data_IF_552634892253
#
_entry.id   IF_552634892253
#
_cell.length_a   1.000
_cell.length_b   1.000
_cell.length_c   1.000
_cell.angle_alpha   90.00
_cell.angle_beta   90.00
_cell.angle_gamma   90.00
#
_symmetry.space_group_name_H-M   'P 1'
#
loop_
_entity.id
_entity.type
_entity.pdbx_description
1 polymer ?
#
# COMPACT_ATOMS: atom_id res chain seq x y z
N UNK A 1 13.87 -42.25 5.51
CA UNK A 1 16.08 -42.48 5.39
C UNK A 1 16.13 -44.21 5.57
N UNK A 2 15.65 -45.24 6.53
CA UNK A 2 16.12 -46.81 6.90
C UNK A 2 16.03 -47.01 6.11
N UNK A 3 15.02 -47.19 5.24
CA UNK A 3 14.45 -47.93 3.99
C UNK A 3 16.26 -47.64 2.56
N UNK A 4 16.12 -46.15 2.44
CA UNK A 4 17.40 -46.37 2.12
C UNK A 4 18.91 -46.82 1.83
N UNK A 5 19.25 -46.45 3.50
CA UNK A 5 20.55 -46.89 4.36
C UNK A 5 20.69 -48.38 4.04
N UNK A 6 19.58 -49.57 3.86
CA UNK A 6 19.18 -50.84 3.54
C UNK A 6 20.09 -51.26 1.97
N UNK A 7 19.25 -50.23 0.84
CA UNK A 7 20.01 -50.19 -0.28
C UNK A 7 21.30 -49.97 -0.46
N UNK A 8 21.67 -48.90 0.29
CA UNK A 8 23.12 -48.59 0.11
C UNK A 8 23.97 -49.29 0.96
N UNK A 9 23.72 -50.36 1.61
CA UNK A 9 24.61 -51.76 2.05
C UNK A 9 24.24 -53.03 0.97
N UNK A 10 23.46 -52.67 0.11
CA UNK A 10 23.38 -54.10 -0.66
C UNK A 10 24.18 -53.28 -2.40
N UNK A 11 24.18 -52.07 -2.38
CA UNK A 11 25.26 -51.66 -3.58
C UNK A 11 26.79 -51.22 -2.71
N UNK A 12 26.89 -51.92 -1.62
CA UNK A 12 28.59 -51.97 -1.15
C UNK A 12 28.99 -50.55 -0.74
N UNK A 13 28.21 -49.77 -0.58
CA UNK A 13 28.45 -47.96 -0.48
C UNK A 13 28.63 -47.80 1.39
N UNK A 14 28.15 -48.74 2.60
CA UNK A 14 27.46 -48.62 3.49
C UNK A 14 27.33 -49.87 4.36
N UNK A 15 28.81 -49.79 5.46
CA UNK A 15 29.09 -51.38 5.51
C UNK A 15 28.70 -51.32 7.28
N UNK A 16 27.64 -49.72 8.25
CA UNK A 16 27.61 -50.27 9.41
C UNK A 16 26.33 -50.91 9.52
N UNK A 17 25.92 -51.18 10.77
CA UNK A 17 24.63 -51.79 11.40
C UNK A 17 23.59 -50.79 11.81
N UNK A 18 22.62 -51.23 11.05
CA UNK A 18 21.26 -50.20 10.37
C UNK A 18 19.99 -50.32 11.93
N UNK A 19 20.75 -51.02 12.77
CA UNK A 19 20.31 -51.57 13.75
C UNK A 19 20.30 -50.13 14.92
N UNK A 20 21.31 -49.91 14.93
CA UNK A 20 22.01 -48.80 16.01
C UNK A 20 21.26 -47.77 15.53
N UNK A 21 20.98 -47.07 14.58
CA UNK A 21 20.92 -45.94 14.17
C UNK A 21 19.24 -45.59 14.63
N UNK A 22 19.20 -45.21 15.64
CA UNK A 22 17.67 -44.95 16.51
C UNK A 22 16.71 -43.28 16.48
N UNK A 23 18.00 -42.36 16.16
CA UNK A 23 17.37 -41.28 16.13
C UNK A 23 17.23 -40.71 14.46
N UNK A 24 16.22 -39.59 13.85
CA UNK A 24 16.59 -39.21 12.95
C UNK A 24 17.55 -38.68 12.44
N UNK A 25 18.37 -37.47 13.63
CA UNK A 25 19.49 -37.02 13.48
C UNK A 25 20.85 -38.17 13.14
N UNK A 26 20.68 -38.90 13.51
CA UNK A 26 21.82 -40.10 13.16
C UNK A 26 22.23 -40.76 11.72
N UNK A 27 20.43 -41.02 11.66
CA UNK A 27 20.12 -41.19 10.49
C UNK A 27 20.36 -39.81 8.64
N UNK A 28 20.15 -38.98 9.15
CA UNK A 28 20.32 -38.06 8.60
C UNK A 28 22.08 -37.91 7.96
N UNK A 29 22.85 -37.62 8.77
CA UNK A 29 24.41 -37.45 9.05
C UNK A 29 25.06 -38.90 8.55
N UNK A 30 24.20 -39.93 9.09
CA UNK A 30 24.94 -40.86 8.28
C UNK A 30 24.53 -41.19 6.29
N UNK A 31 23.29 -40.63 6.12
CA UNK A 31 23.36 -40.38 5.24
C UNK A 31 23.72 -39.06 4.23
N UNK A 32 24.55 -38.40 4.75
CA UNK A 32 25.05 -36.84 4.52
C UNK A 32 26.88 -37.44 3.98
N UNK A 33 27.12 -38.62 4.79
CA UNK A 33 28.34 -39.04 4.81
C UNK A 33 28.29 -39.88 3.78
N UNK A 34 27.59 -41.07 3.47
CA UNK A 34 27.21 -41.49 2.09
C UNK A 34 27.27 -40.36 0.87
N UNK A 35 27.11 -39.24 0.67
CA UNK A 35 26.81 -38.51 -0.25
C UNK A 35 28.09 -37.88 -0.59
N UNK A 36 28.78 -37.45 0.81
CA UNK A 36 30.09 -37.10 0.77
C UNK A 36 31.28 -37.93 0.55
N UNK A 37 30.99 -39.16 0.24
CA UNK A 37 32.08 -40.24 0.07
C UNK A 37 31.62 -41.49 -1.09
N UNK A 38 31.07 -40.52 -1.79
CA UNK A 38 30.56 -41.38 -3.44
C UNK A 38 31.71 -42.25 -3.60
N UNK A 39 32.20 -43.43 -3.56
CA UNK A 39 32.78 -44.35 -4.46
C UNK A 39 33.14 -44.37 -5.92
N UNK A 40 34.08 -44.11 -7.05
CA UNK A 40 34.02 -44.21 -8.14
C UNK A 40 33.27 -45.57 -8.73
N UNK A 41 32.96 -46.27 -8.49
CA UNK A 41 32.43 -47.67 -8.58
C UNK A 41 32.19 -48.69 -7.26
N UNK A 42 30.94 -49.40 -8.02
CA UNK A 42 30.92 -50.29 -6.70
C UNK A 42 32.09 -51.45 -6.17
N UNK A 43 32.15 -51.45 -5.04
CA UNK A 43 33.13 -52.74 -4.66
C UNK A 43 33.14 -53.73 -4.86
N UNK A 44 32.02 -54.59 -5.57
CA UNK A 44 32.44 -55.54 -5.62
C UNK A 44 33.14 -55.93 -6.77
N UNK A 45 34.20 -57.19 -6.38
CA UNK A 45 35.21 -57.83 -7.24
C UNK A 45 34.87 -58.31 -8.11
N UNK A 46 35.61 -58.16 -9.72
CA UNK A 46 36.07 -59.00 -10.56
C UNK A 46 36.94 -58.00 -11.77
N UNK A 47 38.21 -58.57 -12.08
CA UNK A 47 39.38 -58.45 -12.71
C UNK A 47 38.80 -58.83 -14.50
N UNK A 48 38.57 -57.59 -15.40
CA UNK A 48 39.35 -57.83 -16.64
C UNK A 48 38.44 -56.55 -17.75
N UNK A 49 39.35 -55.58 -17.16
CA UNK A 49 38.37 -54.52 -17.77
C UNK A 49 39.48 -53.00 -18.12
N UNK A 50 40.74 -53.64 -18.69
CA UNK A 50 41.93 -52.49 -19.26
C UNK A 50 41.65 -52.30 -20.30
N UNK A 51 40.92 -52.48 -21.64
CA UNK A 51 40.93 -51.90 -22.42
C UNK A 51 39.26 -51.35 -22.74
N UNK A 52 38.53 -51.55 -22.22
CA UNK A 52 37.06 -51.62 -22.10
C UNK A 52 37.21 -50.15 -21.03
N UNK A 53 37.64 -50.21 -20.07
CA UNK A 53 37.87 -48.73 -19.32
C UNK A 53 38.09 -47.49 -20.30
N UNK A 54 38.79 -47.33 -20.91
CA UNK A 54 39.48 -46.40 -21.90
C UNK A 54 38.58 -45.60 -22.77
N UNK A 55 37.54 -46.23 -23.45
CA UNK A 55 36.58 -45.99 -24.12
C UNK A 55 35.45 -45.82 -23.43
N UNK A 56 34.78 -46.14 -22.37
CA UNK A 56 33.55 -45.72 -21.44
C UNK A 56 34.32 -45.02 -20.26
N UNK A 57 35.50 -44.76 -19.94
CA UNK A 57 35.97 -43.13 -19.67
C UNK A 57 35.63 -41.83 -20.45
N UNK A 58 35.90 -42.02 -21.30
CA UNK A 58 35.43 -41.06 -22.27
C UNK A 58 34.03 -41.04 -22.49
N UNK A 59 33.21 -41.88 -22.71
CA UNK A 59 32.02 -41.94 -22.75
C UNK A 59 31.23 -40.90 -21.16
N UNK A 60 31.59 -41.42 -20.33
CA UNK A 60 31.60 -40.61 -18.69
C UNK A 60 32.19 -39.28 -18.89
N UNK A 61 32.69 -39.21 -19.26
CA UNK A 61 33.51 -37.72 -19.61
C UNK A 61 33.02 -36.64 -20.68
N UNK A 62 32.01 -37.51 -21.43
CA UNK A 62 31.00 -36.54 -22.36
C UNK A 62 29.77 -36.84 -22.01
N UNK A 63 29.50 -37.78 -20.99
CA UNK A 63 27.92 -37.33 -20.51
C UNK A 63 27.67 -36.71 -19.50
N UNK A 64 28.87 -36.55 -18.41
CA UNK A 64 28.90 -35.57 -17.21
C UNK A 64 28.88 -34.07 -18.19
N UNK A 65 29.62 -33.89 -19.28
CA UNK A 65 29.45 -32.86 -19.66
C UNK A 65 27.91 -31.98 -20.17
N UNK A 66 27.36 -33.24 -21.24
CA UNK A 66 26.13 -33.14 -21.20
C UNK A 66 25.19 -32.79 -20.61
N UNK A 67 25.29 -33.00 -19.16
CA UNK A 67 24.62 -33.48 -18.45
C UNK A 67 24.80 -32.18 -17.43
N UNK A 68 26.03 -31.36 -17.55
CA UNK A 68 26.37 -30.16 -16.73
C UNK A 68 25.57 -29.09 -17.62
N UNK A 69 25.80 -29.10 -19.21
CA UNK A 69 25.32 -27.95 -19.58
C UNK A 69 23.68 -27.67 -19.49
N UNK A 70 23.08 -29.41 -19.77
CA UNK A 70 21.66 -29.33 -19.29
C UNK A 70 21.20 -28.69 -18.25
N UNK A 71 21.78 -28.96 -16.78
CA UNK A 71 21.40 -28.76 -15.85
C UNK A 71 21.95 -27.23 -15.68
N UNK A 72 23.14 -26.54 -16.25
CA UNK A 72 23.16 -25.16 -16.48
C UNK A 72 22.19 -24.30 -17.26
N UNK A 73 21.27 -24.74 -18.95
CA UNK A 73 20.40 -24.14 -19.26
C UNK A 73 18.84 -24.17 -18.78
N UNK A 74 19.08 -25.12 -17.52
CA UNK A 74 17.63 -25.06 -17.56
C UNK A 74 17.41 -24.38 -15.92
N UNK A 75 18.64 -23.78 -14.92
CA UNK A 75 19.38 -23.23 -14.29
C UNK A 75 18.61 -22.00 -14.79
N UNK A 76 19.46 -21.64 -15.55
CA UNK A 76 18.84 -20.39 -16.94
C UNK A 76 17.36 -19.89 -16.81
N UNK A 77 17.03 -20.92 -17.39
CA UNK A 77 15.34 -20.61 -17.68
C UNK A 77 14.72 -20.86 -16.74
N UNK A 78 14.96 -20.93 -15.33
CA UNK A 78 14.05 -20.93 -13.99
C UNK A 78 14.42 -19.70 -13.80
N UNK A 79 15.57 -19.32 -13.50
CA UNK A 79 16.47 -17.47 -13.02
C UNK A 79 15.17 -16.47 -13.89
N UNK A 80 14.92 -17.00 -15.56
CA UNK A 80 14.29 -16.34 -16.49
C UNK A 80 13.02 -15.89 -16.36
N UNK A 81 12.47 -17.19 -15.64
CA UNK A 81 11.47 -17.58 -15.35
C UNK A 81 10.49 -16.47 -14.02
N UNK A 82 11.73 -16.72 -13.09
CA UNK A 82 11.23 -16.07 -11.88
C UNK A 82 11.42 -14.67 -12.34
N UNK A 83 12.47 -13.90 -12.89
CA UNK A 83 12.54 -12.97 -12.98
C UNK A 83 10.88 -12.40 -14.17
N UNK A 84 10.84 -13.13 -14.83
CA UNK A 84 9.19 -12.43 -15.67
C UNK A 84 8.32 -12.34 -14.81
N UNK A 85 8.21 -13.08 -13.69
CA UNK A 85 7.38 -13.71 -12.49
C UNK A 85 6.89 -12.15 -11.82
N UNK A 86 8.56 -11.18 -11.51
CA UNK A 86 8.53 -10.54 -10.67
C UNK A 86 8.44 -8.99 -11.43
N UNK A 87 9.01 -8.91 -12.82
CA UNK A 87 8.59 -8.11 -13.50
C UNK A 87 7.02 -7.63 -13.91
N UNK A 88 6.24 -8.78 -13.83
CA UNK A 88 4.51 -9.07 -14.05
C UNK A 88 4.21 -8.23 -12.68
N UNK A 89 4.39 -8.59 -11.80
CA UNK A 89 3.68 -8.29 -10.36
C UNK A 89 4.33 -6.33 -10.10
N UNK A 90 5.13 -6.51 -10.37
CA UNK A 90 6.20 -5.19 -10.05
C UNK A 90 5.34 -3.87 -11.36
N UNK A 91 5.21 -4.51 -12.51
CA UNK A 91 4.74 -3.93 -13.32
C UNK A 91 2.70 -3.54 -13.18
N UNK A 92 2.52 -4.96 -12.89
CA UNK A 92 0.87 -4.84 -12.38
C UNK A 92 1.09 -3.60 -11.01
N UNK A 93 1.63 -3.70 -10.49
CA UNK A 93 1.65 -2.48 -9.13
C UNK A 93 2.32 -1.21 -9.50
N UNK A 94 2.68 -0.74 -10.53
CA UNK A 94 3.13 0.50 -11.39
C UNK A 94 2.12 1.05 -12.14
N UNK A 95 1.52 -0.18 -13.28
CA UNK A 95 0.18 0.17 -13.37
C UNK A 95 -0.64 0.49 -12.61
N UNK A 96 -1.30 0.04 -11.82
CA UNK A 96 -2.38 0.89 -10.26
C UNK A 96 -1.61 2.07 -10.05
N UNK A 97 -0.29 2.39 -9.61
CA UNK A 97 0.04 3.77 -9.63
C UNK A 97 -0.21 5.01 -10.49
N UNK A 98 0.14 4.49 -11.72
CA UNK A 98 -0.32 5.36 -12.62
C UNK A 98 -1.05 5.35 -13.00
N UNK A 99 -2.43 4.77 -13.47
CA UNK A 99 -3.60 4.77 -13.90
C UNK A 99 -4.60 5.15 -12.31
N UNK A 100 -3.92 5.61 -11.19
CA UNK A 100 -4.81 6.21 -10.13
C UNK A 100 -4.04 7.68 -10.26
N UNK A 101 -2.72 7.87 -10.83
CA UNK A 101 -2.04 9.32 -10.46
C UNK A 101 -2.33 9.61 -12.56
N UNK A 102 -3.75 9.55 -12.98
CA UNK A 102 -4.05 10.56 -14.58
C UNK A 102 -4.02 11.95 -13.89
N UNK A 103 -2.94 12.19 -12.93
CA UNK A 103 -3.08 13.91 -12.80
C UNK A 103 -2.68 14.65 -13.82
N UNK A 104 -1.23 14.45 -14.79
CA UNK A 104 -1.17 15.34 -16.29
C UNK A 104 -2.26 15.47 -16.44
N UNK A 105 -2.86 14.53 -17.02
CA UNK A 105 -4.24 14.91 -18.34
C UNK A 105 -5.35 15.50 -17.17
N UNK A 106 -5.81 15.35 -15.89
CA UNK A 106 -6.35 16.49 -15.11
C UNK A 106 -6.20 17.66 -15.18
N UNK A 107 -4.62 17.93 -14.75
CA UNK A 107 -4.01 19.43 -14.94
C UNK A 107 -4.15 19.86 -16.36
N UNK A 108 -3.63 19.23 -17.42
CA UNK A 108 -4.16 19.97 -18.86
C UNK A 108 -5.98 20.25 -19.12
N UNK A 109 -6.59 19.17 -18.51
CA UNK A 109 -7.86 19.82 -18.83
C UNK A 109 -8.39 21.04 -17.71
N UNK A 110 -7.93 20.99 -16.45
CA UNK A 110 -8.12 22.54 -15.50
C UNK A 110 -7.49 23.36 -16.38
N UNK A 111 -6.23 23.12 -16.83
CA UNK A 111 -5.89 24.83 -17.38
C UNK A 111 -5.60 25.09 -18.37
N UNK A 112 -6.51 24.42 -19.28
CA UNK A 112 -7.64 24.59 -20.69
C UNK A 112 -8.87 25.03 -19.78
N UNK A 113 -10.06 24.08 -19.20
CA UNK A 113 -10.87 25.16 -18.88
C UNK A 113 -11.16 26.10 -17.87
N UNK A 114 -9.91 26.30 -17.51
CA UNK A 114 -10.35 27.81 -15.88
C UNK A 114 -9.64 28.92 -16.47
N UNK A 115 -10.44 29.79 -16.27
CA UNK A 115 -10.56 31.39 -16.88
C UNK A 115 -9.36 31.93 -15.30
N UNK A 116 -9.05 31.65 -14.39
CA UNK A 116 -8.62 31.75 -13.14
C UNK A 116 -7.67 30.73 -12.76
N UNK A 117 -6.49 31.32 -11.99
CA UNK A 117 -5.61 30.49 -11.46
C UNK A 117 -6.64 29.27 -10.46
N UNK A 118 -6.04 28.08 -11.24
CA UNK A 118 -6.57 26.35 -10.70
C UNK A 118 -6.17 26.58 -9.03
N UNK A 119 -5.02 26.65 -8.66
CA UNK A 119 -4.46 26.53 -7.38
C UNK A 119 -4.67 27.54 -6.26
N UNK A 120 -5.27 29.10 -6.95
CA UNK A 120 -5.64 30.03 -5.99
C UNK A 120 -6.65 30.80 -6.53
N UNK A 121 -7.35 30.56 -7.39
CA UNK A 121 -8.70 31.22 -7.95
C UNK A 121 -8.35 32.55 -7.95
N UNK A 122 -7.19 32.99 -8.39
CA UNK A 122 -6.87 34.32 -8.84
C UNK A 122 -6.46 34.68 -10.07
N UNK A 123 -7.23 35.68 -10.78
CA UNK A 123 -6.60 36.46 -12.21
C UNK A 123 -5.29 37.00 -12.08
N UNK A 124 -4.86 37.28 -10.83
CA UNK A 124 -3.56 38.00 -11.05
C UNK A 124 -2.49 37.55 -10.68
N UNK A 125 -2.12 36.03 -11.54
CA UNK A 125 -0.94 35.35 -12.09
C UNK A 125 -1.02 35.36 -13.57
N UNK A 126 -0.46 36.48 -14.33
CA UNK A 126 -0.41 35.87 -15.33
C UNK A 126 0.37 34.81 -16.01
N UNK A 127 0.75 34.36 -15.33
CA UNK A 127 1.51 32.68 -15.86
C UNK A 127 0.85 30.75 -15.08
N UNK A 128 -0.07 31.07 -14.77
CA UNK A 128 -1.05 30.16 -14.00
C UNK A 128 -0.61 29.28 -14.98
N UNK A 129 -0.73 29.35 -16.36
CA UNK A 129 -1.76 28.44 -16.87
C UNK A 129 -0.28 28.02 -17.29
N UNK A 130 0.95 28.36 -17.75
CA UNK A 130 2.01 28.04 -18.41
C UNK A 130 2.81 27.43 -16.99
N UNK A 131 2.60 27.10 -15.57
CA UNK A 131 3.25 26.89 -15.02
C UNK A 131 2.15 25.36 -14.53
N UNK A 132 1.33 25.42 -14.21
CA UNK A 132 0.32 24.37 -14.45
C UNK A 132 0.54 23.44 -15.53
N UNK A 133 0.58 23.66 -17.12
CA UNK A 133 0.81 23.24 -17.85
C UNK A 133 3.00 22.44 -17.77
N UNK A 134 3.45 23.62 -17.43
CA UNK A 134 4.84 22.84 -16.98
C UNK A 134 5.17 21.44 -16.12
N UNK A 135 3.88 21.78 -14.95
CA UNK A 135 3.72 20.61 -14.23
C UNK A 135 2.94 19.49 -14.58
N UNK A 136 2.10 19.28 -15.01
CA UNK A 136 1.69 19.26 -16.06
C UNK A 136 2.56 17.90 -17.46
N UNK A 137 3.28 18.84 -17.99
CA UNK A 137 4.91 18.02 -18.66
C UNK A 137 5.62 17.50 -17.46
N UNK A 138 5.76 17.80 -16.50
CA UNK A 138 6.83 17.03 -15.39
C UNK A 138 6.09 15.64 -14.90
N UNK A 139 5.02 15.25 -14.75
CA UNK A 139 4.24 14.44 -14.36
C UNK A 139 4.07 13.57 -15.65
N UNK A 140 3.65 14.00 -16.92
CA UNK A 140 3.28 13.36 -17.94
C UNK A 140 4.66 12.47 -18.24
N UNK A 141 5.98 13.16 -18.49
CA UNK A 141 7.04 12.60 -18.46
C UNK A 141 7.64 11.67 -17.16
N UNK A 142 6.89 11.29 -15.86
CA UNK A 142 7.30 10.46 -14.96
C UNK A 142 5.95 9.39 -15.53
N UNK A 143 5.26 9.78 -15.87
CA UNK A 143 3.84 8.42 -16.35
C UNK A 143 4.51 7.70 -17.45
N UNK A 144 5.50 8.39 -18.34
CA UNK A 144 5.77 8.24 -19.31
C UNK A 144 7.13 7.14 -18.94
N UNK A 145 7.88 7.31 -18.32
CA UNK A 145 8.69 6.22 -17.46
C UNK A 145 8.57 5.28 -17.21
N UNK A 146 7.17 5.79 -16.21
CA UNK A 146 6.22 4.47 -15.44
C UNK A 146 6.19 3.41 -16.29
N UNK A 147 5.39 4.14 -17.35
CA UNK A 147 4.97 3.06 -18.59
C UNK A 147 6.16 2.34 -18.98
N UNK A 148 7.02 2.80 -19.35
CA UNK A 148 7.90 1.87 -20.31
C UNK A 148 8.55 0.93 -19.04
N UNK A 149 8.85 1.01 -17.90
CA UNK A 149 9.17 0.13 -16.83
C UNK A 149 8.03 -1.19 -16.24
N UNK A 150 6.76 -0.74 -16.91
CA UNK A 150 5.63 -1.79 -16.22
C UNK A 150 5.82 -3.26 -17.41
N UNK A 151 6.68 -2.55 -18.98
CA UNK A 151 6.00 -3.68 -19.80
C UNK A 151 7.61 -5.05 -19.66
N UNK A 152 7.28 -6.10 -19.22
CA UNK A 152 8.30 -6.98 -19.71
C UNK A 152 8.75 -7.05 -21.04
N UNK A 153 10.26 -6.41 -21.11
CA UNK A 153 10.84 -6.49 -22.62
C UNK A 153 10.99 -7.69 -23.25
N UNK A 154 10.53 -7.26 -24.53
CA UNK A 154 10.52 -8.36 -25.50
C UNK A 154 11.57 -9.27 -25.35
N UNK A 155 13.11 -8.55 -25.34
CA UNK A 155 14.13 -9.20 -25.05
C UNK A 155 13.93 -10.71 -24.12
N UNK A 156 13.14 -10.54 -22.73
CA UNK A 156 13.00 -11.84 -22.08
C UNK A 156 12.50 -12.75 -23.16
N UNK A 157 11.59 -12.72 -23.57
CA UNK A 157 10.88 -13.77 -24.41
C UNK A 157 11.50 -14.43 -25.52
N UNK A 158 12.15 -13.69 -26.33
CA UNK A 158 13.52 -13.62 -27.23
C UNK A 158 14.66 -14.96 -26.46
N UNK A 159 15.28 -14.18 -25.23
CA UNK A 159 15.96 -15.08 -24.67
C UNK A 159 14.89 -16.61 -24.23
N UNK A 160 14.38 -16.67 -23.55
CA UNK A 160 13.31 -17.82 -23.18
C UNK A 160 13.43 -18.91 -24.20
N UNK A 161 12.91 -18.38 -25.13
CA UNK A 161 12.68 -18.99 -26.76
C UNK A 161 14.20 -19.88 -27.35
N UNK A 162 15.14 -18.60 -27.19
CA UNK A 162 16.78 -18.88 -27.09
C UNK A 162 17.40 -20.03 -26.31
N UNK A 163 17.11 -20.22 -25.37
CA UNK A 163 17.32 -21.18 -24.31
C UNK A 163 16.78 -22.29 -24.36
N UNK A 164 15.55 -22.29 -24.43
CA UNK A 164 15.04 -23.84 -24.88
C UNK A 164 14.99 -24.55 -26.21
N UNK A 165 15.43 -23.55 -27.35
CA UNK A 165 15.89 -24.25 -28.31
C UNK A 165 17.36 -24.84 -28.05
N UNK A 166 18.05 -24.13 -27.44
CA UNK A 166 19.19 -24.58 -27.13
C UNK A 166 19.23 -25.84 -26.69
N UNK A 167 18.46 -25.91 -25.05
CA UNK A 167 18.12 -27.10 -24.35
C UNK A 167 17.92 -28.50 -25.25
N UNK A 168 16.68 -27.90 -26.16
CA UNK A 168 15.95 -28.98 -27.03
C UNK A 168 17.19 -29.67 -28.03
N UNK A 169 18.49 -29.18 -28.37
CA UNK A 169 19.26 -29.27 -29.07
C UNK A 169 20.29 -30.50 -28.20
N UNK A 170 20.31 -29.52 -26.99
CA UNK A 170 21.32 -30.71 -26.28
C UNK A 170 20.48 -31.92 -25.70
N UNK A 171 19.74 -31.90 -25.28
CA UNK A 171 18.30 -32.86 -24.88
C UNK A 171 18.47 -34.29 -26.27
N UNK A 172 18.24 -33.56 -27.63
CA UNK A 172 18.38 -34.44 -28.55
C UNK A 172 19.75 -35.17 -28.95
N UNK A 173 21.08 -34.50 -28.50
CA UNK A 173 21.92 -34.85 -28.90
C UNK A 173 22.39 -35.71 -27.17
N UNK A 174 22.13 -35.77 -26.31
CA UNK A 174 21.55 -36.19 -24.96
C UNK A 174 21.02 -38.11 -25.55
N UNK A 175 19.94 -37.53 -25.95
CA UNK A 175 19.19 -38.74 -26.58
C UNK A 175 20.01 -39.60 -27.98
N UNK A 176 20.33 -39.10 -28.37
CA UNK A 176 21.67 -40.07 -29.76
C UNK A 176 22.89 -40.26 -29.17
N UNK A 177 23.45 -39.96 -28.25
CA UNK A 177 24.37 -39.72 -27.31
C UNK A 177 24.26 -41.50 -26.37
N UNK A 178 22.74 -41.30 -25.88
CA UNK A 178 22.19 -42.89 -25.24
C UNK A 178 22.41 -43.55 -26.00
N UNK A 179 21.77 -43.53 -27.28
CA UNK A 179 21.33 -44.33 -28.74
C UNK A 179 22.97 -45.06 -28.91
N UNK A 180 23.65 -44.49 -28.45
CA UNK A 180 25.11 -44.56 -29.66
C UNK A 180 25.78 -45.66 -28.79
N UNK A 181 25.71 -45.38 -27.20
CA UNK A 181 26.06 -45.98 -25.79
C UNK A 181 25.43 -47.49 -25.72
N UNK A 182 23.75 -47.24 -25.89
CA UNK A 182 23.07 -48.80 -25.99
C UNK A 182 23.94 -49.51 -27.20
N UNK A 183 24.60 -49.64 -28.42
CA UNK A 183 24.79 -50.14 -29.52
C UNK A 183 26.12 -50.54 -29.07
N UNK A 184 26.92 -49.98 -28.67
CA UNK A 184 28.39 -50.28 -27.54
C UNK A 184 28.67 -51.07 -27.24
N UNK A 185 27.27 -51.19 -25.61
CA UNK A 185 27.23 -52.02 -24.82
C UNK A 185 26.75 -53.71 -25.15
N UNK A 186 26.32 -53.72 -26.62
CA UNK A 186 25.59 -54.85 -26.44
C UNK A 186 26.47 -55.96 -27.51
N UNK A 187 27.84 -55.56 -27.10
CA UNK A 187 28.61 -56.46 -27.66
C UNK A 187 29.66 -56.86 -26.66
N UNK A 188 28.99 -56.87 -24.88
CA UNK A 188 29.65 -56.98 -23.81
C UNK A 188 28.83 -57.00 -22.81
N UNK A 189 27.88 -58.07 -22.50
CA UNK A 189 27.31 -58.27 -21.43
C UNK A 189 27.56 -58.08 -20.05
N UNK A 190 28.75 -58.46 -19.63
CA UNK A 190 29.13 -58.17 -18.51
C UNK A 190 29.22 -57.15 -18.39
N UNK A 191 29.70 -56.46 -19.17
CA UNK A 191 29.69 -54.82 -19.14
C UNK A 191 28.07 -54.44 -19.05
N UNK A 192 27.77 -54.77 -19.61
CA UNK A 192 26.09 -54.56 -19.99
C UNK A 192 25.48 -54.23 -18.13
N UNK A 193 25.61 -55.81 -17.48
CA UNK A 193 25.15 -55.74 -16.11
C UNK A 193 25.89 -55.46 -15.08
N UNK A 194 27.36 -54.88 -15.17
CA UNK A 194 27.94 -53.64 -14.65
C UNK A 194 27.23 -52.21 -14.78
N UNK A 195 27.30 -51.70 -16.08
CA UNK A 195 26.52 -50.84 -16.10
C UNK A 195 25.11 -50.53 -15.76
N UNK A 196 24.72 -51.25 -15.92
CA UNK A 196 23.02 -51.43 -14.98
C UNK A 196 23.14 -51.21 -13.64
N UNK A 197 23.86 -51.80 -13.00
CA UNK A 197 24.18 -51.77 -11.69
C UNK A 197 24.36 -50.43 -11.08
N UNK A 198 25.37 -50.05 -11.40
CA UNK A 198 26.18 -48.57 -11.78
C UNK A 198 25.01 -47.64 -11.85
N UNK A 199 24.48 -47.75 -12.93
CA UNK A 199 23.21 -46.54 -13.34
C UNK A 199 21.58 -46.97 -12.46
N UNK A 200 22.05 -47.87 -11.97
CA UNK A 200 21.09 -48.04 -10.83
C UNK A 200 21.30 -47.47 -9.29
N UNK A 201 23.06 -47.51 -9.23
CA UNK A 201 23.98 -46.97 -7.87
C UNK A 201 23.04 -45.58 -7.97
N UNK A 202 24.00 -44.70 -8.92
CA UNK A 202 23.64 -43.23 -9.38
C UNK A 202 22.33 -42.53 -9.27
N UNK A 203 21.34 -43.22 -9.65
CA UNK A 203 19.65 -42.69 -9.47
C UNK A 203 19.40 -43.15 -8.26
N UNK A 204 19.91 -44.66 -7.41
CA UNK A 204 19.37 -44.60 -5.82
C UNK A 204 20.33 -42.99 -5.18
N UNK A 205 21.17 -42.94 -5.42
CA UNK A 205 21.82 -41.73 -5.17
C UNK A 205 21.45 -40.14 -5.16
N UNK A 206 20.97 -39.86 -6.26
CA UNK A 206 20.16 -39.04 -6.72
C UNK A 206 18.59 -38.88 -5.57
N UNK A 207 18.20 -40.10 -5.99
CA UNK A 207 16.81 -40.38 -5.30
C UNK A 207 17.24 -39.75 -3.33
N UNK A 208 17.99 -40.68 -3.08
CA UNK A 208 18.97 -40.15 -1.46
C UNK A 208 19.04 -38.97 -1.24
N UNK A 209 20.00 -37.88 -2.35
CA UNK A 209 19.67 -36.71 -2.13
C UNK A 209 18.70 -36.06 -2.46
N UNK A 210 17.60 -36.27 -3.25
CA UNK A 210 16.56 -35.95 -3.01
C UNK A 210 15.43 -36.07 -1.93
N UNK A 211 15.62 -36.95 -1.30
CA UNK A 211 15.02 -37.27 -0.25
C UNK A 211 15.55 -36.61 0.79
N UNK A 212 16.78 -36.27 1.15
CA UNK A 212 17.77 -35.63 2.10
C UNK A 212 17.45 -34.27 1.98
N UNK A 213 17.32 -33.20 1.00
CA UNK A 213 17.04 -31.87 0.87
C UNK A 213 15.64 -31.89 1.03
N UNK A 214 14.69 -32.76 1.20
CA UNK A 214 13.39 -32.46 1.36
C UNK A 214 13.51 -32.83 2.86
N UNK A 215 14.00 -33.85 3.49
CA UNK A 215 13.85 -33.89 4.84
C UNK A 215 14.71 -32.42 5.54
N UNK A 216 15.64 -31.97 5.24
CA UNK A 216 16.72 -30.98 5.54
C UNK A 216 14.98 -29.72 5.39
N UNK A 217 14.60 -29.42 4.42
CA UNK A 217 13.28 -28.88 3.97
C UNK A 217 12.24 -28.55 5.33
N UNK A 218 12.14 -29.63 5.66
CA UNK A 218 10.80 -30.51 6.78
C UNK A 218 11.69 -30.07 8.40
N UNK A 219 13.10 -29.97 8.49
CA UNK A 219 13.73 -29.96 9.54
C UNK A 219 14.38 -28.04 9.98
N UNK A 220 14.70 -27.57 8.90
CA UNK A 220 14.85 -26.28 8.95
C UNK A 220 13.57 -25.48 8.92
N UNK A 221 12.18 -26.21 8.91
CA UNK A 221 11.12 -25.38 9.43
C UNK A 221 10.81 -24.81 10.67
N UNK A 222 11.86 -25.65 11.65
CA UNK A 222 11.75 -25.44 13.07
C UNK A 222 11.89 -23.77 13.36
N UNK A 223 12.61 -22.90 13.15
CA UNK A 223 13.07 -21.57 13.41
C UNK A 223 12.42 -20.96 12.91
N UNK A 224 11.39 -20.90 11.34
CA UNK A 224 10.25 -19.74 10.93
C UNK A 224 9.13 -20.29 11.65
N UNK A 225 8.86 -21.94 12.28
CA UNK A 225 7.36 -21.94 12.23
C UNK A 225 7.75 -21.22 14.16
N UNK A 226 8.53 -21.36 15.13
CA UNK A 226 9.01 -20.97 16.50
C UNK A 226 8.76 -19.62 16.46
N UNK A 227 9.24 -18.51 15.32
CA UNK A 227 9.18 -17.36 15.16
C UNK A 227 7.43 -16.90 14.70
N UNK A 228 6.66 -17.76 14.06
CA UNK A 228 5.40 -17.36 13.61
C UNK A 228 4.85 -17.73 15.03
N UNK A 229 5.11 -18.83 15.79
CA UNK A 229 4.50 -18.80 17.22
C UNK A 229 4.09 -18.18 18.02
N UNK A 230 5.71 -17.51 17.99
CA UNK A 230 5.98 -16.23 18.90
C UNK A 230 5.32 -14.78 18.73
N UNK A 231 5.11 -14.57 17.20
CA UNK A 231 4.23 -13.74 16.59
C UNK A 231 3.10 -13.89 16.59
N UNK A 232 2.26 -14.88 16.62
CA UNK A 232 0.95 -15.20 16.90
C UNK A 232 0.58 -15.10 18.28
N UNK A 233 1.40 -15.59 19.36
CA UNK A 233 1.12 -15.55 21.01
C UNK A 233 1.31 -14.12 20.76
N UNK A 234 2.02 -12.88 20.24
CA UNK A 234 2.27 -11.71 20.92
C UNK A 234 0.99 -11.24 20.26
N UNK A 235 0.26 -11.00 19.37
CA UNK A 235 -0.95 -10.68 18.28
C UNK A 235 -2.25 -11.15 19.21
N UNK A 236 -1.92 -12.38 19.48
CA UNK A 236 -3.02 -12.43 20.60
C UNK A 236 -2.97 -11.65 22.10
N UNK A 237 -2.21 -11.78 22.52
CA UNK A 237 -1.91 -10.86 23.85
C UNK A 237 -2.19 -9.15 23.44
N UNK A 238 -1.39 -9.06 22.16
CA UNK A 238 -2.29 -7.10 22.14
C UNK A 238 -3.55 -7.68 21.63
N UNK A 239 -4.19 -8.31 20.78
CA UNK A 239 -5.53 -8.29 20.58
C UNK A 239 -6.24 -8.18 22.39
N UNK A 240 -5.67 -8.90 23.01
CA UNK A 240 -7.04 -9.27 24.41
C UNK A 240 -6.70 -7.73 24.92
N UNK A 241 -6.03 -7.11 24.73
CA UNK A 241 -5.29 -5.69 24.92
C UNK A 241 -6.43 -4.61 24.48
N UNK A 242 -6.35 -4.90 23.35
CA UNK A 242 -7.63 -4.02 22.26
C UNK A 242 -8.84 -4.52 22.14
N UNK A 243 -9.62 -4.15 22.66
CA UNK A 243 -11.10 -4.16 22.53
C UNK A 243 -11.40 -3.62 21.19
N UNK A 244 -11.32 -3.92 20.16
CA UNK A 244 -11.56 -3.15 18.74
C UNK A 244 -13.28 -2.83 18.93
N UNK A 245 -14.12 -3.70 19.39
CA UNK A 245 -15.66 -3.91 19.14
C UNK A 245 -15.52 -2.43 20.47
N UNK A 246 -15.87 -2.64 21.81
CA UNK A 246 -15.37 -1.19 22.41
C UNK A 246 -15.04 0.14 21.80
N UNK A 247 -13.98 -0.14 21.55
CA UNK A 247 -13.40 1.27 20.26
C UNK A 247 -14.09 1.64 19.18
N UNK A 248 -15.02 0.82 18.70
CA UNK A 248 -15.94 0.85 17.71
C UNK A 248 -17.10 1.67 18.30
N UNK A 249 -17.81 1.01 19.31
CA UNK A 249 -18.76 1.51 20.10
C UNK A 249 -18.61 2.74 20.49
N UNK A 250 -17.40 3.24 21.41
CA UNK A 250 -17.04 4.78 22.02
C UNK A 250 -16.67 5.88 20.99
N UNK A 251 -16.25 5.63 19.94
CA UNK A 251 -16.61 6.03 18.46
C UNK A 251 -17.77 6.43 18.02
N UNK A 252 -18.83 5.37 17.50
CA UNK A 252 -20.12 5.60 17.67
C UNK A 252 -21.17 6.22 18.72
N UNK A 253 -20.57 6.35 19.61
CA UNK A 253 -21.49 6.83 20.95
C UNK A 253 -20.72 8.57 21.01
N UNK A 254 -19.64 8.69 20.25
CA UNK A 254 -19.15 10.24 20.19
C UNK A 254 -19.26 10.97 19.53
N UNK A 255 -19.55 9.97 18.17
CA UNK A 255 -20.01 10.68 16.46
C UNK A 255 -21.77 11.05 17.06
N UNK A 256 -22.45 10.32 18.03
CA UNK A 256 -23.90 10.65 18.02
C UNK A 256 -24.00 11.59 18.96
N UNK A 257 -23.06 12.06 19.91
CA UNK A 257 -23.05 13.19 21.23
C UNK A 257 -23.12 14.32 19.93
N UNK A 258 -21.71 14.18 19.26
CA UNK A 258 -21.59 15.63 18.17
C UNK A 258 -22.33 16.05 16.81
N UNK A 259 -22.65 14.66 16.45
CA UNK A 259 -24.34 15.46 15.32
C UNK A 259 -25.34 15.89 16.17
N UNK A 260 -25.75 15.42 17.66
CA UNK A 260 -26.63 16.22 18.82
C UNK A 260 -26.38 17.53 18.59
N UNK A 261 -24.66 17.87 18.99
CA UNK A 261 -24.89 19.44 19.44
C UNK A 261 -24.84 19.85 18.20
N UNK A 262 -24.49 19.45 16.93
CA UNK A 262 -24.74 19.98 15.45
C UNK A 262 -26.21 20.65 15.44
N UNK A 263 -26.85 19.51 15.95
CA UNK A 263 -28.20 20.14 15.70
C UNK A 263 -28.53 20.72 16.74
N UNK A 264 -28.01 21.30 17.76
CA UNK A 264 -28.51 22.02 18.79
C UNK A 264 -27.88 23.23 18.52
N UNK A 265 -27.25 23.73 18.00
CA UNK A 265 -26.34 24.48 17.04
C UNK A 265 -27.63 25.63 15.63
N UNK A 266 -27.48 24.31 15.22
CA UNK A 266 -28.36 24.77 13.72
C UNK A 266 -29.45 25.22 13.88
N UNK A 267 -30.20 25.24 15.14
CA UNK A 267 -31.47 25.90 15.70
C UNK A 267 -31.28 27.20 15.76
N UNK A 268 -30.61 27.96 15.53
CA UNK A 268 -30.27 29.21 15.75
C UNK A 268 -29.42 30.02 14.74
N UNK A 269 -28.98 28.87 14.00
CA UNK A 269 -28.10 29.24 12.39
C UNK A 269 -29.20 29.54 11.33
N UNK A 270 -28.67 30.42 9.96
CA UNK A 270 -29.55 30.44 8.96
C UNK A 270 -29.22 28.94 8.34
N UNK A 271 -30.40 28.72 8.01
CA UNK A 271 -30.51 27.10 7.30
C UNK A 271 -31.65 26.87 7.06
N UNK A 272 -32.14 26.37 5.64
CA UNK A 272 -33.39 25.47 5.70
C UNK A 272 -34.40 24.86 6.97
N UNK A 273 -35.36 25.32 7.22
CA UNK A 273 -35.97 24.50 8.54
C UNK A 273 -36.01 23.03 8.52
N UNK A 274 -35.92 22.21 7.56
CA UNK A 274 -35.56 21.23 7.64
C UNK A 274 -33.99 20.54 8.41
N UNK A 275 -33.16 21.42 8.19
CA UNK A 275 -32.23 21.02 9.11
C UNK A 275 -32.06 21.38 10.45
N UNK A 276 -33.14 21.72 10.88
CA UNK A 276 -32.90 22.07 12.03
C UNK A 276 -33.97 21.08 13.33
N UNK A 277 -34.65 20.41 12.48
CA UNK A 277 -35.31 19.35 12.78
C UNK A 277 -34.66 17.60 13.16
N UNK A 278 -33.62 17.40 12.67
CA UNK A 278 -32.88 16.09 12.32
C UNK A 278 -31.41 16.44 12.83
N UNK A 279 -30.84 15.26 13.58
CA UNK A 279 -29.38 15.57 13.77
C UNK A 279 -28.67 14.98 12.71
N UNK A 280 -27.78 15.71 12.23
CA UNK A 280 -27.19 15.44 10.70
C UNK A 280 -26.31 13.90 11.28
N UNK A 281 -25.54 13.05 10.37
CA UNK A 281 -24.46 12.56 10.63
C UNK A 281 -23.07 12.59 10.10
N UNK A 282 -22.20 13.00 11.86
CA UNK A 282 -21.11 13.12 11.29
C UNK A 282 -20.44 11.63 11.46
N UNK A 283 -19.43 11.57 10.16
CA UNK A 283 -18.93 10.28 10.04
C UNK A 283 -17.00 10.38 10.31
N UNK A 284 -16.58 10.13 10.80
CA UNK A 284 -15.20 10.34 10.92
C UNK A 284 -14.05 9.63 10.17
N UNK A 285 -14.77 8.69 9.59
CA UNK A 285 -14.66 7.87 8.59
C UNK A 285 -14.54 8.14 7.16
N UNK A 286 -15.31 8.41 7.10
CA UNK A 286 -15.33 9.48 5.61
C UNK A 286 -15.57 10.72 5.52
N UNK A 287 -15.09 11.28 6.78
CA UNK A 287 -14.47 12.82 7.17
C UNK A 287 -15.45 14.09 6.83
N UNK A 288 -16.92 13.29 6.85
CA UNK A 288 -18.08 14.19 6.15
C UNK A 288 -19.16 14.19 7.34
N UNK A 289 -20.37 14.94 6.63
CA UNK A 289 -21.47 15.40 7.15
C UNK A 289 -22.51 15.04 5.99
N UNK A 290 -23.12 13.69 6.65
CA UNK A 290 -24.64 14.19 5.48
C UNK A 290 -25.48 14.31 6.40
N UNK A 291 -26.74 14.79 5.47
CA UNK A 291 -27.93 14.89 5.83
C UNK A 291 -29.39 14.64 5.35
N UNK A 292 -30.67 14.61 6.61
CA UNK A 292 -31.79 14.13 5.71
C UNK A 292 -32.66 15.05 4.75
N UNK A 293 -32.31 14.62 3.45
CA UNK A 293 -33.17 15.33 2.41
C UNK A 293 -35.11 14.87 2.10
N UNK A 294 -35.34 15.83 1.39
CA UNK A 294 -36.99 15.59 1.35
C UNK A 294 -37.63 14.59 0.48
N UNK A 295 -36.29 13.54 0.00
CA UNK A 295 -36.20 12.33 -0.79
C UNK A 295 -36.51 11.02 0.57
N UNK A 296 -36.41 11.50 1.88
CA UNK A 296 -36.01 10.22 2.64
C UNK A 296 -34.53 9.76 2.39
N UNK A 297 -33.69 10.14 1.58
CA UNK A 297 -32.64 9.44 1.75
C UNK A 297 -30.97 10.76 2.09
N UNK A 298 -30.37 10.37 3.14
CA UNK A 298 -29.00 10.76 3.42
C UNK A 298 -27.99 11.19 1.94
N UNK A 299 -28.02 12.27 2.52
CA UNK A 299 -26.84 13.27 1.20
C UNK A 299 -25.85 13.61 2.06
N UNK A 300 -24.62 13.69 1.12
CA UNK A 300 -23.45 14.62 2.12
C UNK A 300 -23.67 16.08 1.81
N UNK A 301 -23.18 16.94 2.86
CA UNK A 301 -23.20 18.32 2.66
C UNK A 301 -22.79 18.82 1.47
N UNK A 302 -21.94 18.60 0.99
CA UNK A 302 -21.48 18.49 -0.89
C UNK A 302 -22.52 18.79 -1.42
N UNK A 303 -23.34 17.86 -1.38
CA UNK A 303 -24.77 17.43 -2.44
C UNK A 303 -25.87 18.45 -2.35
N UNK A 304 -25.80 19.10 -1.40
CA UNK A 304 -27.05 19.70 -1.11
C UNK A 304 -26.21 21.30 -0.58
N UNK A 305 -27.35 22.04 -1.60
CA UNK A 305 -26.43 23.47 -1.85
C UNK A 305 -27.38 24.73 -0.61
N UNK A 306 -26.40 25.42 -0.12
CA UNK A 306 -26.59 26.53 -0.32
C UNK A 306 -25.00 26.97 0.58
N UNK A 307 -24.49 28.13 0.21
CA UNK A 307 -23.48 28.75 0.95
C UNK A 307 -23.53 28.65 2.52
N UNK A 308 -24.91 29.52 2.78
CA UNK A 308 -25.05 29.85 3.94
C UNK A 308 -25.04 28.57 5.00
N UNK A 309 -26.01 27.39 4.36
CA UNK A 309 -25.80 26.17 4.43
C UNK A 309 -24.75 25.40 5.43
N UNK A 310 -23.93 26.15 4.27
CA UNK A 310 -22.63 25.23 4.57
C UNK A 310 -21.69 25.75 5.37
N UNK A 311 -21.70 27.17 5.44
CA UNK A 311 -21.17 28.32 6.75
C UNK A 311 -22.06 27.61 8.29
N UNK A 312 -23.17 27.80 8.29
CA UNK A 312 -23.44 27.15 9.16
C UNK A 312 -23.32 25.77 9.74
N UNK A 313 -23.22 24.81 8.87
CA UNK A 313 -23.13 23.29 8.99
C UNK A 313 -21.93 23.19 10.14
N UNK A 314 -20.33 23.83 9.60
CA UNK A 314 -19.33 24.19 9.93
C UNK A 314 -18.77 24.67 11.29
N UNK A 315 -20.03 26.16 11.34
CA UNK A 315 -19.61 26.78 12.43
C UNK A 315 -20.54 25.56 13.83
N UNK A 316 -21.64 24.94 13.13
CA UNK A 316 -22.22 24.20 14.20
C UNK A 316 -21.33 22.77 14.86
N UNK A 317 -20.21 22.10 13.78
CA UNK A 317 -19.86 21.28 13.75
C UNK A 317 -18.56 21.82 14.72
N UNK A 318 -17.83 22.67 14.47
CA UNK A 318 -16.88 23.36 15.08
C UNK A 318 -17.47 23.43 16.36
N UNK A 319 -17.94 23.93 16.72
CA UNK A 319 -18.57 24.52 18.19
C UNK A 319 -19.00 23.22 19.17
N UNK A 320 -19.81 22.07 18.47
CA UNK A 320 -20.08 20.98 18.79
C UNK A 320 -18.63 19.91 19.23
N UNK A 321 -17.76 19.99 18.49
CA UNK A 321 -16.61 19.45 18.56
C UNK A 321 -15.39 19.59 19.79
N UNK A 322 -15.21 21.14 19.87
CA UNK A 322 -14.88 22.15 20.91
C UNK A 322 -15.33 21.39 22.18
N UNK A 323 -16.87 21.69 22.52
CA UNK A 323 -17.59 21.37 23.56
C UNK A 323 -17.35 19.96 23.52
N UNK A 324 -17.67 18.97 22.87
CA UNK A 324 -17.60 17.72 23.50
C UNK A 324 -15.90 16.91 23.63
N UNK A 325 -14.78 17.95 23.23
CA UNK A 325 -13.48 17.74 23.71
C UNK A 325 -13.27 18.28 25.17
N UNK A 326 -13.88 19.43 25.39
CA UNK A 326 -14.03 19.67 26.63
C UNK A 326 -14.48 19.02 27.88
N UNK A 327 -15.07 18.04 27.31
CA UNK A 327 -15.57 17.13 28.20
C UNK A 327 -14.91 15.83 28.51
N UNK A 328 -14.02 15.95 27.38
CA UNK A 328 -13.23 14.54 27.70
C UNK A 328 -12.21 15.08 28.75
N UNK A 329 -11.61 13.94 30.14
CA UNK A 329 -10.61 14.04 30.67
C UNK A 329 -9.20 14.71 30.20
N UNK A 330 -8.80 14.29 29.13
CA UNK A 330 -7.73 14.65 28.31
C UNK A 330 -7.64 14.51 27.20
N UNK A 331 -7.94 15.38 26.39
CA UNK A 331 -7.84 15.99 25.11
C UNK A 331 -6.61 16.86 24.58
N UNK A 332 -6.27 16.30 23.22
CA UNK A 332 -4.89 17.04 22.71
C UNK A 332 -5.48 18.00 22.08
N UNK A 333 -6.84 18.48 21.73
CA UNK A 333 -6.87 19.26 20.79
C UNK A 333 -7.29 20.62 21.53
N UNK A 334 -6.35 21.58 21.20
CA UNK A 334 -6.69 22.92 21.77
C UNK A 334 -7.64 23.77 21.68
N UNK A 335 -7.89 24.42 22.93
CA UNK A 335 -9.51 25.02 23.13
C UNK A 335 -9.99 26.14 22.54
N UNK A 336 -9.32 26.08 21.23
CA UNK A 336 -9.62 27.48 20.57
C UNK A 336 -9.61 26.95 19.07
N UNK A 337 -10.56 28.15 18.54
CA UNK A 337 -11.18 28.18 16.59
C UNK A 337 -10.80 29.54 16.13
N UNK A 338 -9.96 29.50 15.39
CA UNK A 338 -9.81 30.63 14.19
C UNK A 338 -11.06 30.45 13.18
N UNK A 339 -11.77 31.39 12.86
CA UNK A 339 -13.16 31.76 11.92
C UNK A 339 -12.16 32.76 10.94
N UNK A 340 -11.57 32.41 9.50
CA UNK A 340 -11.59 33.71 8.68
C UNK A 340 -13.03 34.13 7.57
N UNK A 341 -13.13 35.21 8.00
CA UNK A 341 -14.62 35.62 6.95
C UNK A 341 -15.41 34.86 6.66
N UNK A 342 -16.48 33.99 8.11
CA UNK A 342 -17.60 33.55 8.08
C UNK A 342 -18.49 34.13 7.68
N UNK A 343 -18.68 35.83 7.96
CA UNK A 343 -19.71 36.30 6.85
C UNK A 343 -20.25 36.37 5.65
N UNK A 344 -18.81 36.02 4.82
CA UNK A 344 -18.42 36.66 3.43
C UNK A 344 -19.48 35.90 2.44
N UNK A 345 -20.02 35.30 2.96
CA UNK A 345 -21.15 34.62 2.16
C UNK A 345 -22.51 35.64 2.02
N UNK A 346 -22.41 36.21 3.07
CA UNK A 346 -23.57 37.31 2.81
C UNK A 346 -23.59 38.49 2.74
N UNK A 347 -22.20 38.92 2.22
CA UNK A 347 -21.82 40.20 2.04
C UNK A 347 -20.85 39.92 0.11
N UNK A 348 -21.49 39.12 -0.71
CA UNK A 348 -21.05 38.79 -1.88
C UNK A 348 -20.72 40.60 -2.60
N UNK A 349 -21.78 41.48 -2.19
CA UNK A 349 -21.93 42.73 -3.08
C UNK A 349 -20.20 43.75 -2.84
N UNK A 350 -19.72 43.18 -1.85
CA UNK A 350 -18.48 44.46 -1.58
C UNK A 350 -17.39 44.19 -2.69
N UNK A 351 -17.23 42.82 -3.28
CA UNK A 351 -16.07 42.78 -4.25
C UNK A 351 -16.62 44.06 -5.63
N UNK A 352 -17.28 43.86 -5.75
CA UNK A 352 -17.89 44.79 -7.07
C UNK A 352 -18.20 45.67 -7.38
N UNK A 353 -17.40 46.57 -6.11
CA UNK A 353 -17.58 48.35 -5.86
C UNK A 353 -16.37 48.70 -5.34
N UNK A 354 -15.35 48.48 -6.55
CA UNK A 354 -13.85 48.45 -6.28
C UNK A 354 -13.89 49.88 -7.18
N UNK A 355 -14.68 50.98 -7.83
CA UNK A 355 -14.52 51.76 -8.18
C UNK A 355 -15.80 53.05 -7.97
N UNK A 356 -14.89 53.36 -6.88
CA UNK A 356 -15.42 55.03 -6.48
C UNK A 356 -16.98 55.17 -6.28
N UNK A 357 -16.97 55.09 -4.44
CA UNK A 357 -17.84 55.92 -3.90
C UNK A 357 -18.24 55.10 -2.31
N UNK A 358 -17.50 55.98 -1.00
CA UNK A 358 -18.32 55.98 -0.09
C UNK A 358 -19.73 55.76 0.15
N UNK A 359 -20.52 54.60 -0.37
CA UNK A 359 -21.65 54.91 0.20
C UNK A 359 -22.14 53.58 1.07
N UNK A 360 -22.47 53.50 2.07
CA UNK A 360 -22.91 52.56 3.08
C UNK A 360 -23.87 51.70 2.27
N UNK A 361 -22.92 50.48 2.94
CA UNK A 361 -23.89 49.64 2.00
C UNK A 361 -24.67 49.30 2.72
N UNK A 362 -25.74 49.16 1.82
CA UNK A 362 -27.86 48.60 1.90
C UNK A 362 -27.15 47.02 2.01
N UNK A 363 -26.98 46.94 3.48
CA UNK A 363 -27.56 45.26 3.91
C UNK A 363 -28.43 45.25 3.40
N UNK A 364 -28.96 44.05 3.28
CA UNK A 364 -30.40 43.54 3.38
C UNK A 364 -30.51 43.19 4.91
N UNK A 365 -31.30 43.48 5.27
CA UNK A 365 -31.70 43.07 6.51
C UNK A 365 -31.89 41.40 7.16
N UNK A 366 -32.34 40.55 6.07
CA UNK A 366 -31.97 39.15 6.41
C UNK A 366 -30.49 38.68 6.44
N UNK A 367 -29.56 39.27 5.51
CA UNK A 367 -28.17 39.22 5.24
C UNK A 367 -27.46 39.37 7.10
N UNK A 368 -27.80 40.36 7.11
CA UNK A 368 -27.27 41.32 8.96
C UNK A 368 -27.86 40.16 10.16
N UNK A 369 -29.10 39.98 9.35
CA UNK A 369 -29.76 38.68 10.93
C UNK A 369 -28.96 37.75 10.86
N UNK A 370 -28.28 36.90 9.36
CA UNK A 370 -27.64 35.64 9.80
C UNK A 370 -26.49 35.94 9.86
N UNK A 371 -25.92 36.93 9.93
CA UNK A 371 -24.70 37.42 10.23
C UNK A 371 -24.70 37.57 11.93
N UNK A 372 -25.85 38.32 12.60
CA UNK A 372 -25.79 38.31 13.67
C UNK A 372 -25.96 36.69 14.37
N UNK A 373 -26.81 36.22 13.91
CA UNK A 373 -26.88 34.54 14.07
C UNK A 373 -25.79 33.61 14.50
N UNK A 374 -24.70 33.78 13.53
CA UNK A 374 -23.24 33.15 13.67
C UNK A 374 -22.68 33.82 15.01
N UNK A 375 -22.21 34.97 15.53
CA UNK A 375 -21.82 35.88 16.13
C UNK A 375 -22.54 35.34 17.58
N UNK A 376 -24.14 35.31 17.43
CA UNK A 376 -24.53 35.00 18.63
C UNK A 376 -24.70 33.41 19.39
N UNK A 377 -24.69 32.59 18.07
CA UNK A 377 -24.29 31.13 17.91
C UNK A 377 -22.88 31.12 18.95
N UNK A 378 -21.68 31.19 18.17
CA UNK A 378 -20.59 30.92 18.88
C UNK A 378 -20.68 32.03 20.05
N UNK A 379 -20.57 32.62 20.17
CA UNK A 379 -20.65 33.66 21.78
C UNK A 379 -21.28 32.86 22.65
N UNK A 380 -22.80 32.00 22.69
CA UNK A 380 -23.19 31.24 23.54
C UNK A 380 -22.75 29.91 23.89
N UNK A 381 -22.13 29.67 22.55
CA UNK A 381 -21.28 28.13 23.24
C UNK A 381 -19.97 28.55 24.23
N UNK A 382 -19.45 29.71 23.56
CA UNK A 382 -18.31 29.71 24.54
C UNK A 382 -18.79 30.03 25.89
N UNK A 383 -19.76 30.67 25.63
CA UNK A 383 -20.02 31.51 27.31
C UNK A 383 -21.22 30.64 28.22
N UNK A 384 -21.34 29.50 27.38
CA UNK A 384 -21.91 28.41 28.37
C UNK A 384 -21.30 27.01 28.67
N UNK A 385 -19.75 27.20 28.55
CA UNK A 385 -18.78 26.70 28.58
C UNK A 385 -17.77 27.44 29.69
N UNK A 386 -18.43 29.17 29.87
CA UNK A 386 -17.62 29.48 30.89
C UNK A 386 -16.41 29.95 30.33
N UNK A 387 -16.32 30.19 29.02
CA UNK A 387 -15.08 30.31 28.47
C UNK A 387 -13.98 29.40 28.34
N UNK A 388 -14.15 27.70 28.70
CA UNK A 388 -13.32 27.00 28.32
C UNK A 388 -12.71 26.97 27.10
N UNK A 389 -13.26 27.31 25.90
CA UNK A 389 -12.82 27.40 24.99
C UNK A 389 -12.67 28.62 24.25
N UNK A 390 -12.34 29.47 23.14
CA UNK A 390 -12.26 30.69 22.34
C UNK A 390 -12.24 30.70 21.13
N UNK A 391 -13.51 31.05 20.80
CA UNK A 391 -13.74 31.89 19.40
C UNK A 391 -12.43 33.31 19.01
N UNK A 392 -11.78 33.15 17.96
CA UNK A 392 -11.11 33.71 17.26
C UNK A 392 -11.98 34.18 15.94
N UNK A 393 -12.30 35.60 15.20
CA UNK A 393 -13.15 35.75 14.13
C UNK A 393 -12.76 37.31 13.80
N UNK A 394 -12.03 36.72 12.40
CA UNK A 394 -11.26 37.46 11.75
C UNK A 394 -12.91 37.91 10.30
N UNK A 395 -13.18 39.06 10.58
CA UNK A 395 -14.25 39.82 9.60
C UNK A 395 -14.25 40.90 9.27
N UNK A 396 -15.08 41.36 8.26
CA UNK A 396 -15.61 42.64 7.46
C UNK A 396 -16.31 43.38 8.38
N UNK A 397 -17.60 42.21 8.79
CA UNK A 397 -18.49 42.29 9.99
C UNK A 397 -17.86 44.20 10.51
N UNK A 398 -19.09 45.07 10.92
CA UNK A 398 -18.66 46.10 11.58
C UNK A 398 -19.22 45.76 12.89
N UNK A 399 -19.32 46.39 13.96
CA UNK A 399 -19.63 46.67 15.36
C UNK A 399 -21.10 47.18 15.25
N UNK A 400 -22.11 47.66 14.17
CA UNK A 400 -23.07 47.73 14.09
C UNK A 400 -23.99 46.07 13.89
N UNK A 401 -23.03 45.21 13.70
CA UNK A 401 -23.71 44.03 13.77
C UNK A 401 -23.71 43.13 14.79
N UNK A 402 -22.30 42.80 15.37
CA UNK A 402 -21.78 42.33 16.75
C UNK A 402 -21.97 42.87 18.33
N UNK A 403 -21.59 44.00 17.81
CA UNK A 403 -21.71 45.27 18.83
C UNK A 403 -22.43 44.61 20.29
N UNK A 404 -23.51 44.25 20.29
CA UNK A 404 -24.38 44.55 21.34
C UNK A 404 -24.62 42.72 21.74
N UNK A 405 -23.95 42.08 21.12
CA UNK A 405 -23.68 40.44 21.45
C UNK A 405 -22.83 40.47 22.56
N UNK A 406 -23.55 39.87 23.94
CA UNK A 406 -22.94 39.80 24.73
C UNK A 406 -21.84 38.33 24.58
N UNK A 407 -20.71 38.52 25.18
CA UNK A 407 -19.66 37.44 24.64
C UNK A 407 -18.93 37.83 24.16
N UNK A 408 -18.94 38.78 22.90
CA UNK A 408 -18.48 39.48 21.61
C UNK A 408 -17.62 40.41 22.32
N UNK A 409 -16.47 40.73 22.17
CA UNK A 409 -15.00 41.63 22.27
C UNK A 409 -14.52 41.94 20.87
N UNK A 410 -14.87 42.81 20.48
CA UNK A 410 -14.09 43.50 19.44
C UNK A 410 -12.46 44.19 19.70
N UNK A 411 -11.62 44.17 19.02
CA UNK A 411 -10.03 43.71 19.56
C UNK A 411 -9.19 44.26 18.77
N UNK A 412 -9.59 44.88 17.71
CA UNK A 412 -9.02 45.20 17.22
C UNK A 412 -9.32 45.63 15.42
N UNK A 413 -9.60 46.29 14.71
CA UNK A 413 -10.24 47.22 13.62
C UNK A 413 -9.02 46.97 12.56
N UNK A 414 -9.24 46.84 11.26
CA UNK A 414 -7.95 47.16 10.18
C UNK A 414 -8.89 47.44 9.08
N UNK A 415 -8.95 48.99 9.10
CA UNK A 415 -9.51 50.24 7.84
C UNK A 415 -8.29 50.77 7.57
N UNK A 416 -8.43 51.45 6.24
CA UNK A 416 -7.35 52.87 5.58
C UNK A 416 -5.90 52.40 5.89
N UNK A 417 -5.50 52.98 6.12
CA UNK A 417 -3.95 52.71 6.50
C UNK A 417 -3.70 51.49 7.63
N UNK A 418 -4.44 51.38 8.29
CA UNK A 418 -4.06 50.43 9.34
C UNK A 418 -4.49 48.80 9.08
N UNK A 419 -3.64 48.06 8.56
CA UNK A 419 -3.59 46.60 8.33
C UNK A 419 -3.27 45.60 9.08
N UNK A 420 -3.73 44.35 8.77
CA UNK A 420 -3.52 43.54 9.90
C UNK A 420 -2.34 43.15 9.43
N UNK A 421 -1.39 43.11 9.14
CA UNK A 421 -0.48 43.21 8.21
C UNK A 421 0.31 44.73 8.04
N UNK A 422 1.05 45.01 9.08
CA UNK A 422 1.71 46.54 9.06
C UNK A 422 2.47 46.56 8.04
N UNK A 423 2.04 47.78 7.04
CA UNK A 423 2.58 48.15 5.67
C UNK A 423 4.05 48.18 6.17
N UNK A 424 4.98 48.67 7.40
CA UNK A 424 6.49 48.66 7.92
C UNK A 424 6.87 47.08 7.62
N UNK A 425 5.87 46.21 7.62
CA UNK A 425 6.69 44.52 7.44
C UNK A 425 6.69 44.09 6.12
N UNK A 426 6.26 45.02 5.26
CA UNK A 426 6.71 44.90 3.65
C UNK A 426 7.22 45.92 3.18
N UNK A 427 7.83 47.32 3.51
CA UNK A 427 8.09 47.89 3.17
C UNK A 427 9.68 48.23 3.14
#
# INVERSE_FOLDING_TARGET
>A
MVGHLKIAKEYGIFEGDISDLSKPEDLLLTAKNILENIPDHSRTKIEDIANSNNDFSKYEAEEALLSSQIGALKKRLNDIKNLKSGFAEYGNSVRKRVDRLSISQWLETIGLESQACPACGSSDHPKANSEILSIAAAFKKYENESKSIAEVPTSFMREEERVNLELQGLLERQKEFQNRFDLLIRSNKKAQDEFQRRKNMFIFLGHLKASLETFEKLADGGEFLEEISILENELTSLRELVDEKTIKQRVDVAEKKISQGILDHLKTLDVEEKYREVAPKFSVKDLNISVLSNDGNWHFLAEIGSASNWVSFHIALMCSLQEYFLNQGTSCVPSFVIFDQPSQVYFPKLRKKINDEIDDPQYEDEDIEAVRKIFRTLAKSVLEKKGAWQCIVLDHADKGIYGDIEGVVEIDEWRGEKKLIPKEWYS
#
